data_IF_986706734403
#
_entry.id   IF_986706734403
#
_cell.length_a   1.000
_cell.length_b   1.000
_cell.length_c   1.000
_cell.angle_alpha   90.00
_cell.angle_beta   90.00
_cell.angle_gamma   90.00
#
_symmetry.space_group_name_H-M   'P 1'
#
loop_
_entity.id
_entity.type
_entity.pdbx_description
1 polymer ?
#
# COMPACT_ATOMS: atom_id res chain seq x y z
N UNK A 1 7.40 28.53 -50.27
CA UNK A 1 6.80 29.08 -48.87
C UNK A 1 5.28 28.95 -48.62
N UNK A 2 5.27 27.35 -47.80
CA UNK A 2 4.24 27.21 -47.32
C UNK A 2 4.64 26.61 -46.01
N UNK A 3 3.47 26.73 -44.89
CA UNK A 3 3.33 27.68 -43.72
C UNK A 3 3.31 26.27 -42.40
N UNK A 4 3.96 26.62 -41.15
CA UNK A 4 3.47 26.10 -39.51
C UNK A 4 3.21 24.88 -39.82
N UNK A 5 4.51 24.02 -39.50
CA UNK A 5 4.17 23.01 -38.37
C UNK A 5 3.87 22.94 -37.37
N UNK A 6 2.79 23.34 -36.84
CA UNK A 6 2.58 23.01 -35.51
C UNK A 6 2.50 21.75 -34.70
N UNK A 7 4.08 21.33 -34.86
CA UNK A 7 4.57 20.04 -33.60
C UNK A 7 4.93 20.88 -32.56
N UNK A 8 4.31 21.64 -31.29
CA UNK A 8 5.07 21.56 -29.73
C UNK A 8 6.02 20.47 -30.02
N UNK A 9 7.53 21.05 -28.93
CA UNK A 9 7.69 20.26 -28.76
C UNK A 9 7.60 18.99 -27.62
N UNK A 10 7.74 17.77 -27.98
CA UNK A 10 7.02 17.04 -27.17
C UNK A 10 8.08 16.99 -26.10
N UNK A 11 7.59 17.25 -24.69
CA UNK A 11 8.56 17.32 -23.67
C UNK A 11 8.49 15.90 -23.12
N UNK A 12 9.93 15.35 -23.13
CA UNK A 12 9.93 14.29 -22.62
C UNK A 12 9.03 13.74 -21.48
N UNK A 13 8.13 13.10 -21.62
CA UNK A 13 7.37 12.34 -20.13
C UNK A 13 8.55 11.76 -19.94
N UNK A 14 8.94 11.94 -18.68
CA UNK A 14 9.78 11.06 -17.77
C UNK A 14 8.52 10.05 -17.38
N UNK A 15 9.12 9.02 -16.41
CA UNK A 15 8.35 8.15 -15.95
C UNK A 15 7.31 8.63 -15.24
N UNK A 16 6.49 8.02 -15.67
CA UNK A 16 4.98 8.33 -14.65
C UNK A 16 4.98 7.46 -13.91
N UNK A 17 5.50 7.34 -12.72
CA UNK A 17 5.84 6.41 -11.38
C UNK A 17 4.27 6.76 -10.87
N UNK A 18 3.22 6.27 -11.06
CA UNK A 18 1.89 5.78 -10.59
C UNK A 18 2.14 5.18 -9.43
N UNK A 19 1.73 5.61 -8.03
CA UNK A 19 1.97 5.07 -7.48
C UNK A 19 0.47 4.72 -5.83
N UNK A 20 0.58 3.32 -6.26
CA UNK A 20 -0.92 2.98 -4.99
C UNK A 20 -0.60 3.35 -3.45
N UNK A 21 -1.25 4.22 -3.06
CA UNK A 21 -0.76 4.36 -1.27
C UNK A 21 -2.62 3.77 -0.88
N UNK A 22 -2.36 3.22 0.01
CA UNK A 22 -3.26 2.86 1.35
C UNK A 22 -2.71 3.14 2.24
N UNK A 23 -3.53 3.70 3.37
CA UNK A 23 -3.50 3.86 4.81
C UNK A 23 -4.01 3.46 5.36
N UNK A 24 -3.23 2.25 6.66
CA UNK A 24 -4.24 1.39 7.25
C UNK A 24 -3.61 2.10 8.67
N UNK A 25 -4.54 1.95 9.67
CA UNK A 25 -4.71 1.93 11.03
C UNK A 25 -5.20 1.45 12.39
N UNK A 26 -4.80 0.76 12.15
CA UNK A 26 -5.01 -0.59 13.24
C UNK A 26 -5.57 -0.14 14.61
N UNK A 27 -7.18 -0.66 14.72
CA UNK A 27 -7.48 -0.28 16.24
C UNK A 27 -6.39 -1.26 17.50
N UNK A 28 -5.95 -0.32 18.45
CA UNK A 28 -5.34 -0.91 18.97
C UNK A 28 -5.65 -1.91 20.30
N UNK A 29 -6.82 -2.04 20.63
CA UNK A 29 -7.34 -3.16 21.45
C UNK A 29 -7.61 -4.39 20.10
N UNK A 30 -8.04 -4.15 19.03
CA UNK A 30 -8.14 -5.51 18.22
C UNK A 30 -6.46 -5.97 17.74
N UNK A 31 -5.49 -5.23 17.45
CA UNK A 31 -4.24 -5.75 17.16
C UNK A 31 -3.32 -6.38 18.63
N UNK A 32 -3.71 -5.60 19.64
CA UNK A 32 -3.29 -6.40 20.77
C UNK A 32 -4.33 -7.68 21.20
N UNK A 33 -5.49 -8.08 20.94
CA UNK A 33 -5.87 -8.53 21.04
C UNK A 33 -5.34 -9.93 19.86
N UNK A 34 -5.44 -9.68 18.78
CA UNK A 34 -4.94 -10.58 17.61
C UNK A 34 -3.65 -11.20 17.49
N UNK A 35 -2.53 -10.46 18.15
CA UNK A 35 -1.10 -10.69 18.74
C UNK A 35 -1.17 -11.31 19.55
N UNK A 36 -1.86 -11.16 20.60
CA UNK A 36 -1.93 -12.36 21.85
C UNK A 36 -2.60 -14.00 21.15
N UNK A 37 -3.22 -13.85 20.55
CA UNK A 37 -3.64 -15.11 19.60
C UNK A 37 -2.88 -15.79 18.80
N UNK A 38 -2.23 -14.73 18.06
CA UNK A 38 -1.63 -15.48 17.26
C UNK A 38 0.31 -15.41 18.01
N UNK A 39 0.36 -15.38 19.33
CA UNK A 39 1.31 -16.13 20.05
C UNK A 39 2.42 -14.69 19.85
N UNK A 40 2.10 -13.40 19.84
CA UNK A 40 2.90 -12.37 19.44
C UNK A 40 3.17 -11.30 20.56
N UNK A 41 4.40 -11.00 21.47
CA UNK A 41 3.92 -10.17 22.70
C UNK A 41 4.78 -8.59 22.12
N UNK A 42 4.36 -7.71 22.40
CA UNK A 42 4.67 -6.48 22.34
C UNK A 42 3.94 -5.49 22.62
N UNK A 43 4.22 -4.42 22.79
CA UNK A 43 3.92 -2.87 22.68
C UNK A 43 2.79 -2.07 21.20
N UNK A 44 1.83 -1.95 21.69
CA UNK A 44 1.34 -1.75 19.74
C UNK A 44 2.32 -0.96 18.93
N UNK A 45 3.13 -0.21 19.57
CA UNK A 45 4.15 0.13 18.35
C UNK A 45 4.74 -0.16 18.08
N UNK A 46 5.58 -1.43 18.89
CA UNK A 46 6.38 -2.95 18.48
C UNK A 46 5.23 -3.96 17.27
N UNK A 47 4.76 -4.01 17.93
CA UNK A 47 3.45 -4.53 16.47
C UNK A 47 2.91 -4.21 15.23
N UNK A 48 3.26 -3.01 15.34
CA UNK A 48 2.87 -2.10 13.90
C UNK A 48 4.13 -1.98 13.39
N UNK A 49 5.15 -2.17 13.94
CA UNK A 49 6.92 -2.31 13.21
C UNK A 49 6.33 -3.64 13.01
N UNK A 50 5.91 -4.54 13.37
CA UNK A 50 6.37 -6.20 13.31
C UNK A 50 5.98 -6.50 11.62
N UNK A 51 6.79 -7.25 11.30
CA UNK A 51 6.11 -7.76 10.01
C UNK A 51 5.39 -8.46 9.63
N UNK A 52 5.96 -9.51 10.81
CA UNK A 52 4.18 -10.79 10.76
C UNK A 52 3.15 -10.02 10.70
N UNK A 53 2.69 -9.29 11.42
CA UNK A 53 1.73 -7.95 11.44
C UNK A 53 1.26 -7.55 10.73
N UNK A 54 2.63 -6.63 9.99
CA UNK A 54 2.12 -6.32 8.72
C UNK A 54 1.72 -6.78 7.30
N UNK A 55 2.43 -8.19 7.60
CA UNK A 55 2.17 -9.42 6.34
C UNK A 55 0.54 -9.65 6.38
N UNK A 56 0.13 -10.11 7.57
CA UNK A 56 -1.55 -10.31 7.91
C UNK A 56 -2.22 -9.19 7.76
N UNK A 57 -2.14 -8.45 8.06
CA UNK A 57 -2.70 -6.69 7.57
C UNK A 57 -2.88 -6.79 6.09
N UNK A 58 -1.73 -7.31 5.41
CA UNK A 58 -1.79 -7.43 3.99
C UNK A 58 -2.49 -7.77 3.32
N UNK A 59 -2.34 -9.37 3.75
CA UNK A 59 -3.15 -10.72 2.92
C UNK A 59 -4.29 -10.72 3.41
N UNK A 60 -4.90 -10.09 4.61
CA UNK A 60 -6.50 -9.54 4.89
C UNK A 60 -6.80 -8.70 3.53
N UNK A 61 -6.16 -7.83 3.59
CA UNK A 61 -6.70 -6.44 2.72
C UNK A 61 -6.45 -6.95 1.42
N UNK A 62 -5.78 -7.90 0.63
CA UNK A 62 -5.84 -8.68 -0.66
C UNK A 62 -6.72 -9.67 -0.82
N UNK A 63 -7.02 -10.35 -0.06
CA UNK A 63 -8.18 -11.33 0.60
C UNK A 63 -9.59 -10.95 0.05
N UNK A 64 -9.65 -9.50 1.01
CA UNK A 64 -11.09 -8.90 0.95
C UNK A 64 -11.28 -7.56 -0.87
N UNK A 65 -9.93 -7.56 -0.47
CA UNK A 65 -10.18 -6.98 -2.27
C UNK A 65 -10.62 -7.94 -3.41
N UNK A 66 -9.95 -9.18 -2.91
CA UNK A 66 -10.37 -10.25 -4.42
C UNK A 66 -11.51 -10.24 -4.20
N UNK A 67 -12.12 -10.81 -3.01
CA UNK A 67 -13.53 -11.17 -2.72
C UNK A 67 -14.65 -10.03 -3.21
N UNK A 68 -14.51 -9.04 -2.97
CA UNK A 68 -15.01 -7.29 -3.32
C UNK A 68 -14.54 -6.92 -4.86
N UNK A 69 -14.19 -7.85 -5.75
CA UNK A 69 -14.22 -7.62 -6.95
C UNK A 69 -12.75 -7.16 -7.70
N UNK A 70 -12.09 -6.34 -6.93
CA UNK A 70 -10.97 -4.99 -6.78
C UNK A 70 -10.45 -5.81 -8.20
N UNK A 71 -9.61 -4.74 -9.04
CA UNK A 71 -8.73 -5.04 -10.12
C UNK A 71 -7.63 -4.94 -9.02
N UNK A 72 -6.53 -6.20 -9.80
CA UNK A 72 -5.40 -5.99 -9.88
C UNK A 72 -4.26 -4.59 -9.59
N UNK A 73 -4.80 -3.86 -9.68
CA UNK A 73 -3.93 -2.57 -9.89
C UNK A 73 -4.94 -1.72 -8.46
N UNK A 74 -5.84 -1.93 -8.00
CA UNK A 74 -6.46 -1.48 -7.12
C UNK A 74 -6.01 -2.18 -5.85
N UNK A 75 -5.65 -3.78 -5.44
CA UNK A 75 -5.10 -4.15 -4.72
C UNK A 75 -3.58 -4.11 -4.34
N UNK A 76 -3.08 -3.58 -3.11
CA UNK A 76 -2.05 -3.78 -2.10
C UNK A 76 -1.32 -4.78 -2.16
N UNK A 77 -0.30 -4.63 -2.90
CA UNK A 77 0.60 -6.71 -2.83
C UNK A 77 1.69 -6.32 -2.36
N UNK A 78 1.89 -5.54 -2.67
CA UNK A 78 3.75 -5.71 -2.00
C UNK A 78 4.20 -4.45 -1.06
N UNK A 79 4.77 -4.79 -0.10
CA UNK A 79 5.25 -3.42 1.20
C UNK A 79 6.27 -2.90 0.09
N UNK A 80 6.07 -1.85 -0.58
CA UNK A 80 7.09 -0.71 -1.34
C UNK A 80 7.86 0.28 0.02
N UNK A 81 8.99 0.27 0.71
CA UNK A 81 9.25 0.93 1.74
C UNK A 81 9.89 2.61 1.17
N UNK A 82 9.73 2.63 -0.80
CA UNK A 82 10.33 3.83 -1.30
C UNK A 82 8.75 4.44 -1.84
N UNK A 83 7.46 4.38 -1.34
CA UNK A 83 6.70 4.60 -1.70
C UNK A 83 4.94 5.03 -1.00
N UNK A 84 5.48 4.27 0.16
CA UNK A 84 4.29 3.70 0.97
C UNK A 84 4.19 3.50 2.57
N UNK A 85 4.57 4.32 3.43
CA UNK A 85 4.23 4.19 4.83
C UNK A 85 3.26 5.19 5.42
N UNK A 86 1.51 4.37 5.85
CA UNK A 86 1.52 4.88 7.25
C UNK A 86 0.93 3.51 7.52
N UNK A 87 1.57 2.65 8.56
CA UNK A 87 1.33 2.23 9.94
C UNK A 87 1.96 2.99 10.67
N UNK A 88 1.36 3.73 11.65
CA UNK A 88 2.32 4.35 12.96
C UNK A 88 2.71 3.03 13.65
#
# INVERSE_FOLDING_TARGET
>A
MCKGTNSLPRIPKGPRDACLVAVIIPDEDYLLHWARDNSISGTFAELCKNNVVKKSILDDLCTLGKRSGLKSFELVSTYRPTCLFVLM
#
